data_IF_384589947753
#
_entry.id   IF_384589947753
#
_cell.length_a   1.000
_cell.length_b   1.000
_cell.length_c   1.000
_cell.angle_alpha   90.00
_cell.angle_beta   90.00
_cell.angle_gamma   90.00
#
_symmetry.space_group_name_H-M   'P 1'
#
loop_
_entity.id
_entity.type
_entity.pdbx_description
1 polymer ?
#
# COMPACT_ATOMS: atom_id res chain seq x y z
N UNK A 1 -36.89 -51.56 43.85
CA UNK A 1 -35.52 -52.35 42.73
C UNK A 1 -35.82 -52.26 41.40
N UNK A 2 -35.90 -51.80 40.17
CA UNK A 2 -34.51 -50.67 39.89
C UNK A 2 -34.60 -50.78 38.69
N UNK A 3 -34.98 -49.76 37.69
CA UNK A 3 -33.65 -48.39 37.40
C UNK A 3 -33.46 -48.34 36.06
N UNK A 4 -33.36 -46.73 36.56
CA UNK A 4 -32.90 -45.66 35.24
C UNK A 4 -33.63 -45.59 34.14
N UNK A 5 -34.08 -44.48 34.37
CA UNK A 5 -33.84 -43.12 33.56
C UNK A 5 -33.14 -42.95 32.28
N UNK A 6 -33.49 -43.26 31.26
CA UNK A 6 -32.85 -42.40 30.21
C UNK A 6 -31.22 -42.23 29.97
N UNK A 7 -31.04 -43.16 28.52
CA UNK A 7 -29.41 -42.91 28.03
C UNK A 7 -29.63 -41.98 26.84
N UNK A 8 -29.63 -40.24 27.14
CA UNK A 8 -29.39 -39.27 26.49
C UNK A 8 -27.60 -39.05 25.85
N UNK A 9 -27.42 -39.88 24.63
CA UNK A 9 -26.13 -39.65 23.91
C UNK A 9 -25.61 -38.48 24.27
N UNK A 10 -25.53 -37.43 24.96
CA UNK A 10 -24.54 -36.31 24.82
C UNK A 10 -23.14 -36.16 24.87
N UNK A 11 -22.69 -37.18 24.14
CA UNK A 11 -21.22 -37.30 23.32
C UNK A 11 -20.89 -36.05 22.98
N UNK A 12 -20.87 -35.03 23.32
CA UNK A 12 -20.69 -33.82 22.29
C UNK A 12 -19.50 -33.80 23.06
N UNK A 13 -18.05 -34.13 23.00
CA UNK A 13 -16.67 -34.58 22.93
C UNK A 13 -16.11 -32.88 22.60
N UNK A 14 -15.76 -32.38 23.82
CA UNK A 14 -14.60 -30.93 23.26
C UNK A 14 -13.81 -31.02 22.30
N UNK A 15 -13.62 -31.84 21.51
CA UNK A 15 -12.44 -31.89 20.70
C UNK A 15 -12.84 -31.07 19.33
N UNK A 16 -13.82 -30.43 19.13
CA UNK A 16 -14.44 -29.22 18.32
C UNK A 16 -13.55 -27.85 18.37
N UNK A 17 -13.73 -27.39 19.70
CA UNK A 17 -13.12 -26.17 19.78
C UNK A 17 -11.69 -26.19 19.90
N UNK A 18 -11.01 -26.49 20.26
CA UNK A 18 -9.66 -26.45 20.02
C UNK A 18 -9.28 -26.57 18.64
N UNK A 19 -9.77 -27.63 17.65
CA UNK A 19 -9.27 -27.08 15.92
C UNK A 19 -9.67 -26.21 15.68
N UNK A 20 -11.15 -25.57 16.03
CA UNK A 20 -11.43 -24.31 15.28
C UNK A 20 -10.28 -23.05 16.01
N UNK A 21 -10.01 -23.07 17.07
CA UNK A 21 -9.37 -22.28 17.59
C UNK A 21 -7.64 -22.21 16.76
N UNK A 22 -7.05 -23.45 16.62
CA UNK A 22 -5.80 -23.26 15.92
C UNK A 22 -6.13 -23.32 14.33
N UNK A 23 -7.41 -23.30 13.59
CA UNK A 23 -7.11 -22.47 12.16
C UNK A 23 -7.68 -21.42 12.48
N UNK A 24 -8.22 -20.85 13.20
CA UNK A 24 -8.76 -19.32 13.40
C UNK A 24 -7.15 -18.18 13.14
N UNK A 25 -6.76 -19.19 14.64
CA UNK A 25 -4.96 -18.17 14.35
C UNK A 25 -4.40 -17.82 12.76
N UNK A 26 -3.98 -18.99 12.38
CA UNK A 26 -3.43 -18.90 10.87
C UNK A 26 -4.71 -18.06 9.91
N UNK A 27 -5.51 -17.83 9.79
CA UNK A 27 -6.32 -17.23 9.12
C UNK A 27 -6.45 -15.57 9.38
N UNK A 28 -6.22 -15.32 10.64
CA UNK A 28 -6.37 -13.69 11.12
C UNK A 28 -4.81 -13.65 10.71
N UNK A 29 -3.51 -14.52 10.71
CA UNK A 29 -2.75 -13.91 10.34
C UNK A 29 -2.53 -13.43 8.79
N UNK A 30 -3.45 -14.48 8.02
CA UNK A 30 -3.61 -14.23 6.63
C UNK A 30 -4.14 -13.12 5.92
N UNK A 31 -5.11 -12.20 7.07
CA UNK A 31 -5.90 -11.25 6.83
C UNK A 31 -4.96 -10.06 7.24
N UNK A 32 -4.51 -10.50 8.33
CA UNK A 32 -3.24 -9.09 8.67
C UNK A 32 -2.35 -8.74 7.37
N UNK A 33 -1.57 -9.82 6.84
CA UNK A 33 -0.34 -9.87 5.73
C UNK A 33 -1.33 -9.51 4.92
N UNK A 34 -2.61 -9.44 4.00
CA UNK A 34 -3.35 -9.00 3.25
C UNK A 34 -3.06 -7.33 3.68
N UNK A 35 -3.82 -7.18 4.38
CA UNK A 35 -4.19 -5.75 4.94
C UNK A 35 -2.74 -4.71 5.13
N UNK A 36 -1.30 -6.00 5.37
CA UNK A 36 -0.29 -5.39 5.27
C UNK A 36 0.25 -4.56 3.74
N UNK A 37 -0.06 -5.84 3.18
CA UNK A 37 0.53 -5.55 1.62
C UNK A 37 -0.20 -4.55 0.65
N UNK A 38 -2.01 -4.72 1.19
CA UNK A 38 -2.55 -3.84 0.91
C UNK A 38 -2.04 -2.20 0.80
N UNK A 39 -2.36 -1.84 2.11
CA UNK A 39 -1.59 -0.58 2.77
C UNK A 39 -0.35 -0.23 2.08
N UNK A 40 0.11 -1.27 2.02
CA UNK A 40 1.69 -0.92 1.66
C UNK A 40 2.13 -0.79 -0.47
N UNK A 41 0.99 -0.67 -0.94
CA UNK A 41 0.51 -1.03 -1.93
C UNK A 41 -0.28 0.30 -2.39
N UNK A 42 -1.10 0.35 -1.83
CA UNK A 42 -1.90 1.71 -1.68
C UNK A 42 -0.84 2.71 -1.53
N UNK A 43 0.58 3.17 -0.15
CA UNK A 43 1.61 3.89 -0.07
C UNK A 43 2.30 3.92 -1.37
N UNK A 44 2.41 2.88 -2.26
CA UNK A 44 3.10 3.32 -3.21
C UNK A 44 2.62 4.09 -4.61
N UNK A 45 1.06 3.95 -4.52
CA UNK A 45 0.00 4.63 -5.49
C UNK A 45 -0.25 6.45 -5.02
N UNK A 46 0.17 6.60 -3.80
CA UNK A 46 0.07 7.66 -3.19
C UNK A 46 1.37 8.44 -2.99
N UNK A 47 2.47 7.89 -3.22
CA UNK A 47 3.75 8.55 -3.08
C UNK A 47 3.35 9.23 -5.30
N UNK A 48 2.97 10.26 -5.19
CA UNK A 48 3.29 11.09 -6.33
C UNK A 48 4.86 10.36 -6.89
N UNK A 49 5.34 9.38 -7.68
CA UNK A 49 6.80 9.78 -8.11
C UNK A 49 7.40 10.90 -7.85
N UNK A 50 7.82 11.61 -7.35
CA UNK A 50 7.43 13.27 -7.31
C UNK A 50 8.60 13.42 -8.12
N UNK A 51 8.14 13.47 -9.66
CA UNK A 51 9.03 13.32 -11.14
C UNK A 51 10.26 14.16 -11.20
N UNK A 52 11.37 13.61 -11.16
CA UNK A 52 12.65 14.26 -10.56
C UNK A 52 13.69 13.94 -11.96
N UNK A 53 14.18 15.02 -12.27
CA UNK A 53 14.89 14.86 -13.50
C UNK A 53 15.96 16.00 -13.45
N UNK A 54 16.96 15.79 -14.08
CA UNK A 54 18.42 16.45 -14.19
C UNK A 54 18.23 17.50 -15.36
N UNK A 55 17.53 17.31 -16.25
CA UNK A 55 17.10 18.46 -17.30
C UNK A 55 15.29 18.60 -17.30
N UNK A 56 14.95 20.11 -17.09
CA UNK A 56 13.83 20.23 -17.74
C UNK A 56 13.14 21.15 -18.85
N UNK A 57 12.27 20.93 -19.17
CA UNK A 57 11.80 22.06 -20.73
C UNK A 57 10.48 22.54 -20.44
N UNK A 58 10.88 23.91 -20.13
CA UNK A 58 9.91 24.45 -20.18
C UNK A 58 8.81 24.58 -21.17
N UNK A 59 7.54 24.34 -20.88
CA UNK A 59 5.90 24.07 -21.84
C UNK A 59 5.83 25.21 -22.76
N UNK A 60 6.08 26.43 -22.36
CA UNK A 60 5.39 27.17 -23.33
C UNK A 60 6.82 27.84 -24.26
N UNK A 61 8.09 28.10 -23.81
CA UNK A 61 9.34 28.37 -24.77
C UNK A 61 10.19 27.81 -24.78
N UNK A 62 10.10 26.84 -24.19
CA UNK A 62 11.04 25.74 -24.82
C UNK A 62 12.34 25.52 -24.20
N UNK A 63 12.74 26.10 -23.33
CA UNK A 63 13.78 26.36 -22.50
C UNK A 63 14.15 25.08 -21.89
N UNK A 64 15.66 24.42 -21.61
CA UNK A 64 15.84 23.62 -21.08
C UNK A 64 17.15 24.22 -19.82
N UNK A 65 16.19 23.85 -18.78
CA UNK A 65 16.79 23.81 -17.28
C UNK A 65 17.88 22.47 -16.93
N UNK A 66 19.10 22.00 -16.85
CA UNK A 66 19.87 21.75 -16.85
C UNK A 66 20.47 21.77 -14.93
N UNK A 67 20.27 20.86 -14.14
CA UNK A 67 20.96 20.37 -12.58
C UNK A 67 22.06 19.15 -13.02
N UNK A 68 22.98 19.62 -11.97
CA UNK A 68 23.65 18.52 -11.31
C UNK A 68 23.12 17.19 -10.70
N UNK A 69 21.70 17.29 -10.08
CA UNK A 69 21.54 16.08 -9.49
C UNK A 69 19.92 16.16 -10.01
N UNK A 70 19.36 14.87 -9.78
CA UNK A 70 18.16 15.20 -10.07
C UNK A 70 17.21 16.05 -8.75
N UNK A 71 16.03 16.47 -9.86
CA UNK A 71 15.29 17.78 -8.77
C UNK A 71 13.72 17.67 -9.30
N UNK A 72 12.91 17.87 -8.41
CA UNK A 72 11.70 17.83 -8.52
C UNK A 72 11.61 18.94 -8.69
N UNK A 73 10.36 18.77 -9.99
CA UNK A 73 9.40 20.10 -10.48
C UNK A 73 9.10 21.18 -9.30
N UNK A 74 8.75 21.15 -8.34
CA UNK A 74 8.65 22.40 -7.25
C UNK A 74 10.10 23.14 -6.86
N UNK A 75 11.02 22.25 -6.95
CA UNK A 75 12.45 22.80 -6.74
C UNK A 75 12.97 23.58 -8.10
N UNK A 76 12.78 23.42 -9.08
CA UNK A 76 12.95 23.90 -11.06
C UNK A 76 12.57 25.12 -10.80
N UNK A 77 11.59 26.15 -9.97
CA UNK A 77 11.68 27.67 -9.74
C UNK A 77 11.26 27.59 -11.51
N UNK A 78 10.65 29.26 -11.30
CA UNK A 78 10.30 30.06 -12.71
C UNK A 78 11.10 30.03 -13.48
N UNK A 79 11.15 29.55 -14.94
CA UNK A 79 11.33 29.76 -16.11
C UNK A 79 12.39 30.87 -16.44
N UNK A 80 13.63 31.27 -16.93
CA UNK A 80 14.77 32.57 -16.79
C UNK A 80 13.88 33.34 -17.88
N UNK A 81 13.13 32.79 -19.24
CA UNK A 81 12.88 33.56 -19.95
C UNK A 81 11.36 33.92 -20.36
N UNK A 82 10.71 32.79 -19.64
CA UNK A 82 9.09 33.45 -20.16
C UNK A 82 8.74 33.34 -18.30
N UNK A 83 9.10 32.98 -17.61
CA UNK A 83 8.43 33.17 -15.84
C UNK A 83 7.68 32.06 -15.80
N UNK A 84 7.66 31.43 -16.64
CA UNK A 84 6.32 29.94 -16.70
C UNK A 84 7.10 29.06 -15.79
N UNK A 85 5.91 28.45 -14.70
CA UNK A 85 6.11 27.18 -14.19
C UNK A 85 5.68 25.89 -14.36
N UNK A 86 5.42 26.41 -15.76
CA UNK A 86 5.14 24.97 -16.17
C UNK A 86 5.97 24.28 -16.87
N UNK A 87 6.76 22.87 -16.55
CA UNK A 87 7.92 22.26 -16.89
C UNK A 87 6.98 20.68 -17.25
N UNK A 88 8.38 19.75 -18.45
CA UNK A 88 8.02 18.54 -18.13
C UNK A 88 9.54 18.14 -18.45
N UNK A 89 9.75 16.63 -17.83
CA UNK A 89 11.09 16.44 -17.91
C UNK A 89 11.33 16.13 -18.77
N UNK A 90 12.53 15.73 -19.10
CA UNK A 90 13.32 15.03 -20.19
C UNK A 90 13.66 13.62 -19.53
N UNK A 91 13.64 12.59 -20.31
CA UNK A 91 13.97 11.48 -19.81
C UNK A 91 15.54 11.01 -20.44
#
# INVERSE_FOLDING_TARGET
>A
MDLYIAQTNSETSANGTESMDSALKPLKAAFEAIRDIAMKALSQIDQPHEERSMRWKCKECQYIKHFTKPVPLETTGRCPRCKSIEFRPIV
#
